data_IF_851056354290
#
_entry.id   IF_851056354290
#
_cell.length_a   1.000
_cell.length_b   1.000
_cell.length_c   1.000
_cell.angle_alpha   90.00
_cell.angle_beta   90.00
_cell.angle_gamma   90.00
#
_symmetry.space_group_name_H-M   'P 1'
#
loop_
_entity.id
_entity.type
_entity.pdbx_description
1 polymer ?
#
# COMPACT_ATOMS: atom_id res chain seq x y z
N UNK A 1 -14.12 8.77 -16.89
CA UNK A 1 -15.75 9.25 -17.01
C UNK A 1 -16.46 9.29 -15.82
N UNK A 2 -17.12 8.07 -15.31
CA UNK A 2 -17.56 8.34 -13.87
C UNK A 2 -16.97 8.94 -12.42
N UNK A 3 -15.56 8.00 -12.79
CA UNK A 3 -15.08 8.74 -11.85
C UNK A 3 -14.32 10.00 -11.87
N UNK A 4 -14.05 10.45 -12.89
CA UNK A 4 -14.25 11.95 -13.11
C UNK A 4 -15.24 12.71 -12.67
N UNK A 5 -16.60 12.29 -12.78
CA UNK A 5 -18.04 12.95 -12.72
C UNK A 5 -18.45 13.04 -11.29
N UNK A 6 -17.87 11.89 -10.16
CA UNK A 6 -18.07 11.60 -8.95
C UNK A 6 -16.42 12.67 -8.10
N UNK A 7 -15.67 12.77 -9.04
CA UNK A 7 -14.20 13.72 -7.94
C UNK A 7 -14.75 15.04 -8.04
N UNK A 8 -15.68 15.65 -9.20
CA UNK A 8 -16.08 16.97 -9.53
C UNK A 8 -17.45 16.92 -8.75
N UNK A 9 -18.35 15.98 -8.63
CA UNK A 9 -18.91 16.44 -7.34
C UNK A 9 -18.68 16.30 -5.98
N UNK A 10 -17.28 15.53 -5.65
CA UNK A 10 -16.73 15.46 -4.70
C UNK A 10 -16.04 17.17 -4.18
N UNK A 11 -15.49 17.75 -5.36
CA UNK A 11 -15.40 19.38 -5.03
C UNK A 11 -16.72 20.32 -4.81
N UNK A 12 -17.56 19.91 -5.84
CA UNK A 12 -18.86 20.85 -5.32
C UNK A 12 -19.54 20.39 -3.80
N UNK A 13 -19.62 19.69 -3.50
CA UNK A 13 -19.74 19.07 -2.18
C UNK A 13 -18.69 18.88 -0.65
N UNK A 14 -17.77 19.32 -1.26
CA UNK A 14 -16.91 19.11 -0.07
C UNK A 14 -15.80 20.24 -0.08
N UNK A 15 -15.89 21.38 -0.89
CA UNK A 15 -15.44 22.71 -1.36
C UNK A 15 -15.71 23.98 -1.79
N UNK A 16 -16.32 24.67 -0.94
CA UNK A 16 -17.16 26.02 -1.12
C UNK A 16 -16.27 26.86 -2.37
N UNK A 17 -15.43 26.90 -2.19
CA UNK A 17 -14.85 27.51 -3.65
C UNK A 17 -14.03 27.13 -4.61
N UNK A 18 -14.24 26.10 -4.94
CA UNK A 18 -14.42 25.45 -5.98
C UNK A 18 -14.66 25.71 -7.59
N UNK A 19 -13.85 26.39 -8.43
CA UNK A 19 -14.11 26.50 -9.75
C UNK A 19 -14.07 24.44 -10.21
N UNK A 20 -14.84 24.16 -11.30
CA UNK A 20 -15.13 23.60 -11.86
C UNK A 20 -13.93 23.34 -12.80
N UNK A 21 -12.79 23.15 -12.52
CA UNK A 21 -11.78 22.57 -13.23
C UNK A 21 -11.85 21.21 -13.61
N UNK A 22 -12.16 21.35 -15.16
CA UNK A 22 -11.80 19.51 -15.58
C UNK A 22 -10.58 19.45 -15.41
N UNK A 23 -9.94 18.71 -14.21
CA UNK A 23 -8.83 18.26 -14.26
C UNK A 23 -8.13 17.13 -15.07
N UNK A 24 -7.24 17.22 -15.58
CA UNK A 24 -6.51 16.14 -16.73
C UNK A 24 -6.38 14.89 -15.90
N UNK A 25 -5.94 13.65 -16.88
CA UNK A 25 -5.79 12.41 -16.38
C UNK A 25 -4.52 12.43 -15.50
N UNK A 26 -3.74 13.39 -15.20
CA UNK A 26 -2.77 13.48 -14.08
C UNK A 26 -2.80 13.12 -12.90
N UNK A 27 -3.91 12.94 -12.33
CA UNK A 27 -4.73 12.75 -11.28
C UNK A 27 -3.63 11.75 -10.96
N UNK A 28 -2.86 10.88 -11.59
CA UNK A 28 -2.71 9.40 -10.45
C UNK A 28 -1.70 10.18 -9.52
N UNK A 29 -0.87 11.44 -9.94
CA UNK A 29 -0.07 11.83 -8.43
C UNK A 29 -0.60 12.31 -7.34
N UNK A 30 -2.19 12.78 -7.32
CA UNK A 30 -2.95 13.21 -6.51
C UNK A 30 -2.81 12.52 -5.16
N UNK A 31 -2.96 11.40 -5.51
CA UNK A 31 -3.54 10.11 -4.13
C UNK A 31 -1.84 10.15 -3.59
N UNK A 32 -0.73 10.83 -3.35
CA UNK A 32 0.74 11.11 -2.74
C UNK A 32 0.47 11.85 -2.09
N UNK A 33 -1.03 12.60 -2.30
CA UNK A 33 -1.21 14.32 -0.92
C UNK A 33 -1.69 13.30 0.11
N UNK A 34 -1.53 14.44 1.05
CA UNK A 34 -1.75 13.81 2.67
C UNK A 34 -3.26 15.11 3.51
N UNK A 35 -3.20 15.78 2.41
CA UNK A 35 -4.08 16.63 2.59
C UNK A 35 -4.18 18.08 1.17
N UNK A 36 -5.53 17.37 0.70
CA UNK A 36 -5.80 18.56 -0.18
C UNK A 36 -6.88 18.49 -0.73
N UNK A 37 -7.65 19.29 -1.36
CA UNK A 37 -9.04 19.07 -1.92
C UNK A 37 -8.91 18.12 -3.26
N UNK A 38 -8.23 18.16 -3.54
CA UNK A 38 -8.22 16.81 -4.83
C UNK A 38 -8.12 15.43 -4.58
N UNK A 39 -7.71 15.37 -2.79
CA UNK A 39 -7.23 13.70 -2.31
C UNK A 39 -8.58 13.39 -1.30
N UNK A 40 -9.33 14.54 -1.22
CA UNK A 40 -11.21 14.85 -0.54
C UNK A 40 -11.63 14.42 -1.43
N UNK A 41 -11.72 15.11 -2.73
CA UNK A 41 -12.56 14.69 -3.95
C UNK A 41 -12.52 13.16 -4.78
N UNK A 42 -10.99 12.93 -4.69
CA UNK A 42 -10.73 11.59 -4.97
C UNK A 42 -11.46 10.53 -3.60
N UNK A 43 -11.02 10.56 -2.65
CA UNK A 43 -11.83 9.80 -1.53
C UNK A 43 -13.28 9.75 -1.81
N UNK A 44 -13.98 11.09 -2.06
CA UNK A 44 -15.80 10.88 -2.27
C UNK A 44 -15.65 10.25 -3.43
N UNK A 45 -15.51 10.32 -4.30
CA UNK A 45 -15.32 9.64 -5.75
C UNK A 45 -15.22 7.93 -4.97
N UNK A 46 -13.88 7.63 -4.57
CA UNK A 46 -14.01 6.39 -4.45
C UNK A 46 -15.44 5.80 -3.42
N UNK A 47 -15.44 6.88 -2.55
CA UNK A 47 -16.90 6.11 -1.60
C UNK A 47 -18.01 5.79 -2.22
N UNK A 48 -18.76 7.07 -3.12
CA UNK A 48 -19.94 6.70 -3.97
C UNK A 48 -19.99 5.57 -4.67
N UNK A 49 -18.68 5.48 -5.61
CA UNK A 49 -18.97 4.30 -6.43
C UNK A 49 -18.09 3.09 -5.85
N UNK A 50 -17.70 3.09 -4.82
CA UNK A 50 -16.86 1.82 -4.61
C UNK A 50 -17.24 1.72 -2.46
N UNK A 51 -18.81 1.68 -2.53
CA UNK A 51 -18.76 2.15 -0.68
C UNK A 51 -18.53 1.04 -0.20
N UNK A 52 -17.84 1.51 1.12
CA UNK A 52 -17.32 0.30 1.66
C UNK A 52 -17.59 -1.34 1.86
N UNK A 53 -18.97 -1.04 2.70
CA UNK A 53 -20.20 -2.66 2.84
C UNK A 53 -20.46 -3.22 1.63
N UNK A 54 -20.40 -2.75 0.58
CA UNK A 54 -20.54 -3.36 -0.72
C UNK A 54 -19.53 -3.58 -0.91
N UNK A 55 -18.19 -2.78 -1.03
CA UNK A 55 -16.75 -3.31 -2.14
C UNK A 55 -16.35 -4.65 -0.92
N UNK A 56 -16.51 -4.15 0.19
CA UNK A 56 -15.99 -5.70 1.34
C UNK A 56 -16.57 -7.09 0.66
N UNK A 57 -18.04 -7.10 0.34
CA UNK A 57 -18.50 -8.26 -0.22
C UNK A 57 -17.99 -8.98 -1.59
N UNK A 58 -17.48 -8.14 -2.05
CA UNK A 58 -16.48 -8.58 -3.44
C UNK A 58 -15.21 -8.78 -3.46
N UNK A 59 -14.74 -8.47 -1.88
CA UNK A 59 -13.68 -9.34 -1.35
C UNK A 59 -13.75 -10.21 -1.32
N UNK A 60 -13.14 -10.77 -2.22
CA UNK A 60 -12.97 -12.38 -1.96
C UNK A 60 -12.07 -13.07 -1.03
N UNK A 61 -12.03 -13.78 0.13
CA UNK A 61 -10.79 -14.24 0.78
C UNK A 61 -10.11 -15.12 0.04
N UNK A 62 -9.18 -14.76 -1.18
CA UNK A 62 -8.39 -14.78 -2.50
C UNK A 62 -7.61 -14.00 -2.33
N UNK A 63 -6.11 -15.16 -2.43
CA UNK A 63 -4.77 -14.46 -2.31
C UNK A 63 -4.96 -13.04 -3.70
N UNK A 64 -4.22 -11.74 -3.02
CA UNK A 64 -4.15 -10.82 -3.58
C UNK A 64 -3.27 -10.94 -4.63
N UNK A 65 -4.10 -9.93 -5.99
CA UNK A 65 -3.50 -10.24 -7.10
C UNK A 65 -4.00 -8.61 -8.47
N UNK A 66 -3.27 -8.50 -9.13
CA UNK A 66 -3.94 -7.61 -10.03
C UNK A 66 -5.21 -8.08 -10.76
N UNK A 67 -5.09 -9.02 -11.16
CA UNK A 67 -6.71 -9.78 -11.85
C UNK A 67 -7.88 -9.30 -10.78
N UNK A 68 -7.45 -9.67 -9.24
CA UNK A 68 -8.83 -9.55 -8.77
C UNK A 68 -8.95 -7.98 -8.64
N UNK A 69 -8.14 -7.08 -8.75
CA UNK A 69 -8.38 -5.58 -8.79
C UNK A 69 -8.81 -5.35 -10.17
N UNK A 70 -8.47 -5.56 -11.35
CA UNK A 70 -8.72 -5.88 -12.44
C UNK A 70 -10.46 -6.26 -12.84
N UNK A 71 -10.77 -7.47 -12.02
CA UNK A 71 -12.11 -8.09 -12.13
C UNK A 71 -13.27 -6.76 -11.17
N UNK A 72 -12.99 -6.17 -10.27
CA UNK A 72 -13.33 -5.29 -9.17
C UNK A 72 -13.55 -4.21 -9.69
N UNK A 73 -12.57 -3.62 -10.78
CA UNK A 73 -12.40 -2.64 -11.61
C UNK A 73 -13.30 -2.24 -12.44
N UNK A 74 -13.48 -3.71 -13.14
CA UNK A 74 -15.11 -3.37 -14.23
C UNK A 74 -16.19 -3.82 -13.74
N UNK A 75 -16.35 -4.30 -12.51
CA UNK A 75 -17.92 -4.64 -11.90
C UNK A 75 -18.01 -2.92 -11.40
N UNK A 76 -17.50 -2.74 -10.55
CA UNK A 76 -17.72 -0.86 -10.09
C UNK A 76 -17.33 -0.23 -10.89
N UNK A 77 -16.96 -0.27 -12.73
CA UNK A 77 -16.60 0.65 -13.19
C UNK A 77 -15.82 1.87 -13.42
N UNK A 78 -14.76 1.83 -12.52
CA UNK A 78 -13.44 2.53 -12.08
C UNK A 78 -12.53 2.18 -12.58
N UNK A 79 -11.04 3.28 -11.94
CA UNK A 79 -10.06 3.03 -12.88
C UNK A 79 -9.32 1.94 -11.97
N UNK A 80 -8.24 1.22 -12.64
CA UNK A 80 -7.58 0.10 -11.66
C UNK A 80 -6.82 1.01 -10.73
N UNK A 81 -6.41 2.27 -10.62
CA UNK A 81 -5.70 2.77 -9.51
C UNK A 81 -6.73 3.25 -8.58
N UNK A 82 -7.54 3.66 -8.50
CA UNK A 82 -8.68 3.96 -7.68
C UNK A 82 -9.36 2.62 -7.12
N UNK A 83 -9.33 1.32 -8.13
CA UNK A 83 -9.83 0.30 -7.32
C UNK A 83 -9.13 -0.55 -6.20
N UNK A 84 -7.54 -0.26 -6.41
CA UNK A 84 -6.17 -1.10 -5.97
C UNK A 84 -5.93 -0.32 -4.83
N UNK A 85 -6.10 1.07 -4.94
CA UNK A 85 -6.51 1.77 -3.76
C UNK A 85 -7.32 1.17 -2.87
N UNK A 86 -8.74 1.02 -2.94
CA UNK A 86 -9.50 1.20 -2.11
C UNK A 86 -9.72 -0.86 -1.94
N UNK A 87 -8.99 -1.62 -2.60
CA UNK A 87 -8.48 -2.80 -2.41
C UNK A 87 -7.60 -2.97 -1.45
N UNK A 88 -6.49 -2.53 -1.32
CA UNK A 88 -5.52 -2.50 -0.56
C UNK A 88 -6.28 -2.42 0.98
N UNK A 89 -6.94 -0.71 1.18
CA UNK A 89 -7.61 -0.27 2.38
C UNK A 89 -8.20 -1.35 3.36
N UNK A 90 -9.08 -2.13 2.58
CA UNK A 90 -10.32 -2.77 2.82
C UNK A 90 -9.81 -4.51 3.01
N UNK A 91 -8.47 -4.77 2.57
CA UNK A 91 -7.87 -6.10 2.76
C UNK A 91 -7.50 -6.05 3.95
N UNK A 92 -7.58 -7.65 4.29
CA UNK A 92 -7.00 -8.20 5.65
C UNK A 92 -5.73 -8.79 5.50
N UNK A 93 -5.08 -8.52 4.28
CA UNK A 93 -3.95 -9.34 3.76
C UNK A 93 -3.07 -8.37 3.87
N UNK A 94 -1.71 -8.47 3.99
CA UNK A 94 -0.25 -7.91 4.34
C UNK A 94 -0.23 -7.27 3.24
N UNK A 95 -0.66 -6.38 2.41
CA UNK A 95 -0.56 -6.27 1.40
C UNK A 95 -0.09 -4.43 1.03
N UNK A 96 0.37 -3.92 -0.57
CA UNK A 96 0.58 -2.71 -0.52
C UNK A 96 0.46 -2.41 -2.01
N UNK A 97 0.03 -1.29 -2.39
CA UNK A 97 0.05 -0.50 -3.77
C UNK A 97 0.81 0.36 -3.86
N UNK A 98 1.97 -0.22 -4.82
CA UNK A 98 3.30 0.66 -5.25
C UNK A 98 2.82 1.62 -6.41
N UNK A 99 2.89 3.00 -6.66
CA UNK A 99 3.15 3.90 -7.64
C UNK A 99 4.88 3.97 -8.35
N UNK A 100 5.31 3.82 -9.32
CA UNK A 100 6.00 3.92 -9.56
C UNK A 100 6.26 4.82 -11.33
N UNK A 101 6.99 5.90 -11.35
CA UNK A 101 7.58 5.99 -12.45
C UNK A 101 8.61 6.93 -12.98
N UNK A 102 9.32 7.03 -14.12
CA UNK A 102 10.65 7.07 -14.62
C UNK A 102 11.58 6.57 -14.04
N UNK A 103 11.28 4.84 -13.78
CA UNK A 103 12.37 3.81 -12.69
C UNK A 103 12.50 4.36 -11.11
N UNK A 104 11.11 5.13 -10.64
CA UNK A 104 11.38 5.38 -9.37
C UNK A 104 10.34 5.31 -8.38
N UNK A 105 10.01 4.98 -7.41
CA UNK A 105 9.15 4.69 -6.30
C UNK A 105 8.87 6.10 -6.09
N UNK A 106 7.20 6.41 -6.43
CA UNK A 106 6.51 7.88 -6.05
C UNK A 106 5.88 7.46 -5.07
N UNK A 107 4.95 6.43 -4.72
CA UNK A 107 4.22 6.52 -3.02
C UNK A 107 3.51 5.31 -3.42
N UNK A 108 3.41 4.67 -2.38
CA UNK A 108 2.58 3.81 -1.67
C UNK A 108 1.59 3.94 -0.89
N UNK A 109 0.68 3.21 -1.22
CA UNK A 109 -0.73 2.97 0.14
C UNK A 109 -0.46 1.52 0.51
N UNK A 110 -0.99 1.22 2.05
CA UNK A 110 -0.67 0.06 2.56
C UNK A 110 -2.23 -0.54 3.27
N UNK A 111 -2.32 -1.85 3.21
CA UNK A 111 -3.26 -2.06 4.07
C UNK A 111 -2.82 -2.28 6.01
N UNK A 112 -3.75 -2.18 6.85
CA UNK A 112 -3.62 -2.29 8.28
C UNK A 112 -2.82 -3.44 8.72
N UNK A 113 -2.34 -4.50 8.15
CA UNK A 113 -1.74 -5.46 8.58
C UNK A 113 0.09 -5.50 7.83
N UNK A 114 -0.04 -4.74 6.52
CA UNK A 114 1.36 -4.61 5.91
C UNK A 114 2.37 -3.52 7.17
N UNK A 115 3.69 -4.18 7.92
CA UNK A 115 3.69 -3.59 9.18
C UNK A 115 5.00 -3.18 8.19
N UNK A 116 4.86 -2.96 7.04
CA UNK A 116 6.55 -2.13 6.63
C UNK A 116 6.93 -1.34 6.19
N UNK A 117 7.45 -0.41 5.62
CA UNK A 117 7.65 0.72 4.91
C UNK A 117 8.50 0.64 3.57
N UNK A 118 8.27 1.44 2.83
CA UNK A 118 8.62 1.40 1.27
C UNK A 118 9.58 2.72 1.10
N UNK A 119 10.46 2.27 0.20
CA UNK A 119 11.58 3.30 -0.24
C UNK A 119 11.03 4.08 -1.59
N UNK A 120 10.26 4.95 -0.71
CA UNK A 120 9.48 6.10 -1.39
C UNK A 120 10.50 7.60 -1.80
N UNK A 121 10.76 7.77 -3.21
CA UNK A 121 12.00 8.56 -3.99
C UNK A 121 12.86 7.98 -4.04
N UNK A 122 13.12 6.45 -4.05
CA UNK A 122 14.41 5.74 -4.46
C UNK A 122 14.29 5.37 -6.19
N UNK A 123 15.27 4.85 -6.39
CA UNK A 123 15.30 4.04 -7.85
C UNK A 123 14.31 2.87 -7.36
N UNK A 124 14.16 2.33 -8.34
CA UNK A 124 13.78 0.70 -7.88
C UNK A 124 14.72 -0.10 -8.20
N UNK A 125 14.51 -1.15 -7.81
CA UNK A 125 15.60 -1.91 -7.43
C UNK A 125 15.63 -3.02 -8.72
N UNK A 126 16.66 -3.35 -9.43
CA UNK A 126 17.14 -4.33 -10.08
C UNK A 126 16.16 -5.70 -10.28
N UNK A 127 16.17 -6.21 -9.14
CA UNK A 127 15.44 -7.40 -8.55
C UNK A 127 13.63 -7.46 -8.45
N UNK A 128 13.13 -6.16 -9.32
CA UNK A 128 11.58 -6.19 -8.99
C UNK A 128 11.27 -5.73 -10.69
N UNK A 129 9.81 -6.51 -10.52
CA UNK A 129 9.25 -6.43 -12.19
C UNK A 129 9.04 -4.99 -12.62
N UNK A 130 8.82 -4.64 -11.55
CA UNK A 130 8.16 -2.52 -12.03
C UNK A 130 9.70 -2.46 -12.45
N UNK A 131 10.98 -2.58 -12.51
CA UNK A 131 11.88 -2.46 -12.76
C UNK A 131 12.67 -2.73 -14.35
N UNK A 132 12.53 -4.29 -14.69
CA UNK A 132 11.95 -4.64 -16.42
C UNK A 132 11.19 -3.85 -16.92
N UNK A 133 9.92 -3.28 -16.91
CA UNK A 133 8.94 -2.52 -17.00
C UNK A 133 9.69 -1.15 -17.55
N UNK A 134 11.08 -0.45 -16.74
CA UNK A 134 11.29 0.65 -17.55
C UNK A 134 12.39 0.24 -18.16
N UNK A 135 13.11 -0.53 -18.11
CA UNK A 135 14.51 -1.32 -19.31
C UNK A 135 13.63 -1.66 -19.96
N UNK A 136 13.36 -2.73 -20.18
CA UNK A 136 12.90 -3.92 -21.24
C UNK A 136 11.56 -3.73 -21.84
N UNK A 137 10.07 -3.11 -20.79
CA UNK A 137 9.03 -2.88 -21.04
C UNK A 137 8.11 -4.17 -21.24
N UNK A 138 8.72 -4.85 -20.03
CA UNK A 138 8.47 -6.34 -19.55
C UNK A 138 7.83 -6.09 -18.39
N UNK A 139 6.45 -7.18 -18.10
CA UNK A 139 5.59 -7.28 -16.97
C UNK A 139 5.55 -8.90 -17.25
N UNK A 140 5.97 -9.84 -16.10
CA UNK A 140 4.57 -10.78 -16.18
C UNK A 140 3.36 -11.01 -15.81
N UNK A 141 2.53 -11.64 -16.78
CA UNK A 141 1.17 -11.47 -16.60
C UNK A 141 0.60 -12.22 -15.12
N UNK A 142 1.86 -13.13 -14.63
CA UNK A 142 0.96 -13.68 -13.13
C UNK A 142 1.88 -12.70 -12.22
N UNK A 143 1.33 -13.08 -10.44
CA UNK A 143 2.35 -12.87 -9.32
C UNK A 143 3.67 -13.17 -9.53
N UNK A 144 4.78 -12.83 -9.09
CA UNK A 144 6.14 -13.54 -9.14
C UNK A 144 6.70 -13.08 -7.92
N UNK A 145 7.57 -13.71 -7.18
CA UNK A 145 8.49 -13.68 -5.99
C UNK A 145 9.64 -12.57 -6.36
N UNK A 146 10.01 -12.29 -5.47
CA UNK A 146 10.85 -10.49 -5.28
C UNK A 146 11.25 -10.91 -4.13
N UNK A 147 13.33 -10.73 -3.85
CA UNK A 147 13.87 -10.39 -2.70
C UNK A 147 12.69 -9.13 -2.06
N UNK A 148 12.35 -9.45 -0.68
CA UNK A 148 11.43 -8.60 0.42
C UNK A 148 12.75 -7.41 0.21
N UNK A 149 13.93 -6.92 0.54
CA UNK A 149 14.66 -5.97 0.77
C UNK A 149 14.89 -5.23 -0.82
N UNK A 150 14.09 -5.56 -2.20
CA UNK A 150 13.80 -4.98 -3.27
C UNK A 150 13.05 -4.12 -2.46
N UNK A 151 11.44 -4.15 -2.00
CA UNK A 151 11.15 -2.89 -1.70
C UNK A 151 11.08 -2.32 -0.52
N UNK A 152 11.43 -2.93 0.37
CA UNK A 152 11.26 -3.10 1.60
C UNK A 152 12.37 -2.20 2.54
N UNK A 153 11.86 -0.59 3.13
CA UNK A 153 12.72 0.37 3.67
C UNK A 153 13.74 -0.25 5.04
N UNK A 154 13.05 -1.45 5.32
CA UNK A 154 13.19 -2.02 6.56
C UNK A 154 14.30 -3.13 6.58
N UNK A 155 15.55 -3.40 7.38
CA UNK A 155 16.67 -4.56 7.72
C UNK A 155 15.50 -5.74 8.16
N UNK A 156 15.19 -6.43 6.84
CA UNK A 156 14.72 -7.76 6.79
C UNK A 156 15.80 -8.72 6.26
N UNK A 157 15.55 -10.01 7.09
CA UNK A 157 16.44 -11.17 6.68
C UNK A 157 16.73 -11.05 5.53
N UNK A 158 17.86 -11.54 4.93
CA UNK A 158 18.30 -11.79 3.23
C UNK A 158 17.43 -13.22 2.48
N UNK A 159 17.12 -14.03 3.08
CA UNK A 159 16.21 -14.86 2.77
C UNK A 159 14.40 -13.99 2.89
N UNK A 160 14.08 -13.01 3.00
CA UNK A 160 12.87 -13.01 2.94
C UNK A 160 12.51 -12.23 1.36
N UNK A 161 11.18 -12.84 1.54
CA UNK A 161 10.64 -12.85 0.26
C UNK A 161 9.42 -12.61 -0.22
N UNK A 162 8.69 -11.35 -0.91
CA UNK A 162 7.18 -10.73 -1.14
C UNK A 162 6.90 -11.14 -2.46
N UNK A 163 6.22 -11.58 -2.40
CA UNK A 163 4.99 -11.35 -4.05
C UNK A 163 4.62 -10.07 -4.49
N UNK A 164 5.19 -9.94 -6.03
CA UNK A 164 4.87 -8.83 -6.51
C UNK A 164 3.83 -9.15 -7.80
N UNK A 165 2.69 -8.48 -8.29
CA UNK A 165 2.24 -8.40 -9.48
C UNK A 165 1.90 -6.85 -9.48
N UNK A 166 2.47 -6.59 -11.07
CA UNK A 166 2.66 -5.58 -11.91
C UNK A 166 2.05 -5.33 -12.98
N UNK A 167 1.24 -3.98 -13.13
CA UNK A 167 0.78 -3.74 -14.57
C UNK A 167 1.06 -2.77 -14.75
N UNK A 168 0.81 -2.68 -16.08
CA UNK A 168 1.69 -0.97 -16.72
C UNK A 168 0.44 -0.10 -16.65
N UNK A 169 0.13 1.03 -16.88
CA UNK A 169 -0.83 1.67 -17.12
C UNK A 169 -0.27 3.24 -17.86
N UNK A 170 0.29 2.41 -19.42
CA UNK A 170 1.39 2.87 -20.72
C UNK A 170 0.50 4.04 -20.99
N UNK A 171 -0.74 4.39 -21.12
CA UNK A 171 -0.47 5.89 -21.49
C UNK A 171 -0.58 7.10 -20.34
N UNK A 172 0.44 6.70 -19.04
CA UNK A 172 0.85 7.60 -18.33
C UNK A 172 2.31 7.36 -18.02
N UNK A 173 2.73 5.85 -18.74
CA UNK A 173 3.96 5.53 -18.43
C UNK A 173 4.09 5.46 -16.83
N UNK A 174 3.27 4.72 -16.23
CA UNK A 174 3.22 4.25 -14.91
C UNK A 174 3.23 3.07 -14.79
N UNK A 175 4.11 2.49 -13.79
CA UNK A 175 3.56 1.12 -13.20
C UNK A 175 3.24 1.19 -12.04
N UNK A 176 1.97 0.35 -11.66
CA UNK A 176 1.19 -0.09 -10.71
C UNK A 176 1.79 -1.15 -9.74
N UNK A 177 2.67 -1.51 -8.90
CA UNK A 177 2.75 -3.03 -8.46
C UNK A 177 1.91 -3.40 -7.01
N UNK A 178 1.38 -4.47 -6.96
CA UNK A 178 0.59 -4.80 -5.70
C UNK A 178 1.33 -5.97 -5.04
N UNK A 179 2.09 -5.32 -4.16
CA UNK A 179 3.15 -6.52 -3.17
C UNK A 179 2.00 -6.99 -1.66
N UNK A 180 2.52 -8.36 -1.26
CA UNK A 180 2.09 -8.66 -0.55
C UNK A 180 2.84 -9.95 0.36
N UNK A 181 2.97 -10.44 1.44
CA UNK A 181 3.52 -11.07 2.19
C UNK A 181 2.82 -12.28 2.55
N UNK A 182 2.92 -13.52 1.78
CA UNK A 182 2.65 -15.10 2.14
C UNK A 182 3.35 -15.59 3.74
N UNK A 183 4.57 -15.44 4.07
CA UNK A 183 5.21 -16.07 5.16
C UNK A 183 5.18 -14.46 6.30
N UNK A 184 5.32 -14.73 7.76
CA UNK A 184 5.81 -13.46 8.32
C UNK A 184 7.21 -13.08 7.94
N UNK A 185 7.55 -11.78 7.86
CA UNK A 185 8.79 -11.91 7.64
C UNK A 185 9.40 -11.24 8.98
N UNK A 186 10.41 -11.70 9.62
CA UNK A 186 11.10 -11.24 10.59
C UNK A 186 11.55 -9.89 10.34
N UNK A 187 11.83 -8.95 11.03
CA UNK A 187 12.67 -7.47 11.13
C UNK A 187 13.45 -7.10 12.22
N UNK A 188 14.81 -7.30 12.13
CA UNK A 188 16.01 -6.61 12.50
C UNK A 188 15.20 -5.80 13.78
N UNK A 189 14.19 -5.24 13.73
CA UNK A 189 14.16 -4.94 14.94
C UNK A 189 13.00 -5.81 15.91
N UNK A 190 12.00 -6.78 15.52
CA UNK A 190 11.80 -7.61 16.03
C UNK A 190 12.89 -8.66 16.93
N UNK A 191 13.53 -8.87 16.15
CA UNK A 191 15.47 -9.35 16.68
C UNK A 191 15.57 -8.89 17.88
N UNK A 192 15.65 -7.22 18.16
CA UNK A 192 16.54 -6.14 19.19
C UNK A 192 15.21 -6.73 20.30
N UNK A 193 14.33 -6.91 20.50
CA UNK A 193 13.12 -7.40 21.41
C UNK A 193 13.07 -8.76 22.05
N UNK A 194 13.62 -9.62 21.04
CA UNK A 194 14.28 -10.84 22.14
C UNK A 194 15.33 -10.63 22.05
N UNK A 195 16.36 -10.34 21.68
CA UNK A 195 17.95 -10.56 21.91
C UNK A 195 18.35 -9.53 23.31
N UNK A 196 17.33 -8.63 23.66
CA UNK A 196 17.63 -8.08 24.96
C UNK A 196 16.85 -9.37 26.08
N UNK A 197 18.12 -10.30 26.63
CA UNK A 197 18.36 -11.17 27.10
C UNK A 197 17.25 -10.71 28.58
N UNK A 198 16.08 -11.24 29.06
CA UNK A 198 15.64 -10.99 29.81
C UNK A 198 16.29 -11.05 31.06
N UNK A 199 16.60 -10.14 31.93
CA UNK A 199 17.18 -9.67 33.09
C UNK A 199 16.85 -11.55 34.00
N UNK A 200 17.95 -11.81 34.31
CA UNK A 200 18.40 -13.35 35.07
C UNK A 200 17.98 -12.65 36.22
N UNK A 201 16.70 -13.10 36.75
CA UNK A 201 16.62 -12.74 38.27
C UNK A 201 16.83 -13.33 38.90
N UNK A 202 18.10 -12.91 39.64
CA UNK A 202 18.73 -13.94 40.67
C UNK A 202 17.85 -13.68 41.87
N UNK A 203 17.07 -14.91 42.03
CA UNK A 203 16.59 -14.92 43.43
C UNK A 203 17.11 -15.21 44.79
N UNK A 204 18.89 -15.11 44.60
CA UNK A 204 19.10 -15.20 46.05
C UNK A 204 20.01 -14.10 46.18
N UNK A 205 19.67 -12.45 45.68
CA UNK A 205 19.92 -11.31 45.42
C UNK A 205 19.31 -10.56 46.43
N UNK A 206 19.24 -9.96 47.91
CA UNK A 206 17.98 -9.23 48.29
C UNK A 206 17.88 -8.05 48.19
N UNK A 207 18.48 -7.63 46.94
CA UNK A 207 17.93 -6.28 46.41
C UNK A 207 17.35 -6.60 44.67
N UNK A 208 15.95 -7.17 44.70
CA UNK A 208 15.02 -7.33 43.74
C UNK A 208 14.25 -6.57 44.00
N UNK A 209 13.83 -4.85 42.94
CA UNK A 209 12.52 -3.99 43.50
C UNK A 209 11.63 -4.57 43.68
N UNK A 210 10.59 -4.78 44.67
CA UNK A 210 9.30 -5.02 44.36
C UNK A 210 8.61 -4.00 43.44
N UNK A 211 8.15 -4.82 42.51
CA UNK A 211 7.01 -4.54 41.34
C UNK A 211 5.71 -3.64 41.93
N UNK A 212 6.18 -3.63 43.45
CA UNK A 212 4.69 -2.92 44.23
C UNK A 212 4.21 -1.89 43.77
N UNK A 213 4.27 -1.08 42.97
CA UNK A 213 4.08 0.23 42.91
C UNK A 213 2.29 0.45 42.44
N UNK A 214 1.66 0.64 43.16
CA UNK A 214 0.32 1.35 42.92
C UNK A 214 0.86 2.55 42.99
N UNK A 215 0.36 2.89 42.03
CA UNK A 215 -0.15 4.39 41.56
C UNK A 215 -0.98 5.15 42.37
N UNK A 216 -1.19 5.93 42.76
CA UNK A 216 -2.06 7.00 43.26
C UNK A 216 -2.26 8.57 42.69
N UNK A 217 -3.43 8.65 42.17
CA UNK A 217 -3.83 9.79 41.68
C UNK A 217 -3.82 10.93 42.21
#
# INVERSE_FOLDING_TARGET
KRFAIAHELGHFELHSDSQLILCSEEDVYVWNETEGQELEANEFAANILMPEEIFRRYIKNETPSMENVKELAQEFRTTQTATALRYVRLSQEPCAIVICKDGYIKWYKKSSSFNFYIRVNEKLSPNTYAFDFYEDNILPERPETVPAAAWLASDVDEDAWLTEHSIALKSYGLALSLLWIHEEIESGYRRSEYDEGKPEYDLTNPFTPDDGKRWRW
#
